data_IF_271756922118
#
_entry.id   IF_271756922118
#
_cell.length_a   1.000
_cell.length_b   1.000
_cell.length_c   1.000
_cell.angle_alpha   90.00
_cell.angle_beta   90.00
_cell.angle_gamma   90.00
#
_symmetry.space_group_name_H-M   'P 1'
#
loop_
_entity.id
_entity.type
_entity.pdbx_description
1 polymer ?
#
# COMPACT_ATOMS: atom_id res chain seq x y z
N UNK A 1 -39.74 -76.32 31.39
CA UNK A 1 -38.92 -75.49 31.58
C UNK A 1 -38.01 -74.34 30.63
N UNK A 2 -38.51 -73.33 30.05
CA UNK A 2 -37.76 -72.79 29.01
C UNK A 2 -37.77 -71.37 29.32
N UNK A 3 -36.33 -71.71 29.30
CA UNK A 3 -35.78 -70.25 29.45
C UNK A 3 -36.24 -68.57 28.75
N UNK A 4 -36.30 -67.51 28.52
CA UNK A 4 -36.35 -66.66 27.85
C UNK A 4 -35.30 -65.71 27.95
N UNK A 5 -34.32 -65.90 27.29
CA UNK A 5 -33.09 -64.86 26.77
C UNK A 5 -33.37 -63.80 26.25
N UNK A 6 -33.45 -62.38 27.37
CA UNK A 6 -33.84 -61.07 26.40
C UNK A 6 -32.67 -60.62 25.70
N UNK A 7 -32.32 -60.19 24.74
CA UNK A 7 -31.31 -59.61 23.78
C UNK A 7 -31.43 -58.31 24.15
N UNK A 8 -30.89 -57.03 24.67
CA UNK A 8 -30.92 -55.80 24.36
C UNK A 8 -29.59 -55.22 23.46
N UNK A 9 -30.42 -54.89 22.83
CA UNK A 9 -29.86 -54.07 21.18
C UNK A 9 -29.68 -52.77 22.09
N UNK A 10 -28.08 -52.54 22.27
CA UNK A 10 -28.30 -50.86 22.41
C UNK A 10 -27.87 -50.38 21.52
N UNK A 11 -28.67 -49.56 20.81
CA UNK A 11 -28.62 -48.67 19.22
C UNK A 11 -27.55 -47.40 19.99
N UNK A 12 -26.67 -47.48 19.13
CA UNK A 12 -25.61 -46.19 19.42
C UNK A 12 -25.83 -45.08 17.96
N UNK A 13 -26.62 -44.05 18.93
CA UNK A 13 -26.82 -43.04 17.51
C UNK A 13 -25.91 -42.43 17.46
N UNK A 14 -24.60 -42.82 16.52
CA UNK A 14 -23.28 -41.72 16.32
C UNK A 14 -24.29 -40.04 15.54
N UNK A 15 -24.47 -39.14 16.30
CA UNK A 15 -24.54 -37.87 16.12
C UNK A 15 -23.37 -37.39 15.50
N UNK A 16 -23.75 -37.33 13.61
CA UNK A 16 -22.40 -36.72 13.23
C UNK A 16 -23.22 -34.98 13.28
N UNK A 17 -22.13 -34.47 13.75
CA UNK A 17 -22.46 -33.11 14.47
C UNK A 17 -21.53 -32.47 13.09
N UNK A 18 -22.98 -31.92 12.28
CA UNK A 18 -22.23 -30.77 11.12
C UNK A 18 -21.49 -29.54 11.77
N UNK A 19 -20.44 -29.52 12.03
CA UNK A 19 -19.51 -28.43 12.04
C UNK A 19 -19.88 -27.07 10.84
N UNK A 20 -20.68 -26.39 11.17
CA UNK A 20 -20.44 -25.59 9.68
C UNK A 20 -19.58 -24.74 9.93
N UNK A 21 -18.62 -24.44 8.95
CA UNK A 21 -17.57 -23.53 9.08
C UNK A 21 -18.04 -21.86 9.65
N UNK A 22 -17.51 -21.74 11.03
CA UNK A 22 -17.96 -20.33 11.58
C UNK A 22 -17.30 -19.34 10.02
N UNK A 23 -18.21 -18.98 9.38
CA UNK A 23 -17.99 -17.79 8.77
C UNK A 23 -17.26 -16.20 9.50
N UNK A 24 -15.93 -16.54 9.02
CA UNK A 24 -15.10 -15.07 9.66
C UNK A 24 -16.16 -14.03 8.94
N UNK A 25 -16.38 -13.10 10.19
CA UNK A 25 -17.03 -11.56 9.67
C UNK A 25 -15.71 -11.02 8.97
N UNK A 26 -16.34 -10.08 7.79
CA UNK A 26 -15.82 -9.57 6.88
C UNK A 26 -14.84 -8.66 7.98
N UNK A 27 -13.50 -8.26 7.67
CA UNK A 27 -13.09 -6.91 8.36
C UNK A 27 -13.31 -5.67 8.42
N UNK A 28 -13.51 -5.00 9.59
CA UNK A 28 -14.28 -3.56 9.75
C UNK A 28 -13.46 -3.09 8.57
N UNK A 29 -13.26 -1.42 8.57
CA UNK A 29 -13.08 -0.16 8.13
C UNK A 29 -12.00 -0.05 8.68
N UNK A 30 -10.60 0.11 8.08
CA UNK A 30 -9.84 0.11 8.74
C UNK A 30 -8.77 -0.94 8.74
N UNK A 31 -9.13 -2.25 9.51
CA UNK A 31 -8.76 -3.03 10.17
C UNK A 31 -7.93 -3.59 9.54
N UNK A 32 -7.91 -3.71 7.90
CA UNK A 32 -6.54 -4.35 6.85
C UNK A 32 -5.67 -3.59 6.77
N UNK A 33 -6.16 -1.94 7.00
CA UNK A 33 -4.53 -0.86 6.69
C UNK A 33 -4.04 -0.86 7.99
N UNK A 34 -4.97 -0.94 9.29
CA UNK A 34 -4.22 -1.11 10.33
C UNK A 34 -3.07 -2.08 9.92
N UNK A 35 -3.44 -2.94 9.61
CA UNK A 35 -2.81 -4.36 10.32
C UNK A 35 -1.60 -4.57 9.23
N UNK A 36 -1.82 -3.89 8.04
CA UNK A 36 -1.09 -3.86 6.93
C UNK A 36 0.29 -2.72 7.09
N UNK A 37 0.03 -1.92 7.71
CA UNK A 37 0.52 -0.49 8.21
C UNK A 37 1.30 -0.73 8.99
N UNK A 38 0.86 -1.52 10.34
CA UNK A 38 1.47 -2.35 11.58
C UNK A 38 2.91 -3.30 10.93
N UNK A 39 2.47 -3.96 10.30
CA UNK A 39 3.51 -5.33 9.46
C UNK A 39 4.50 -4.28 8.40
N UNK A 40 4.20 -3.52 7.60
CA UNK A 40 5.30 -2.52 6.99
C UNK A 40 5.89 -1.90 7.62
N UNK A 41 5.67 -1.15 9.03
CA UNK A 41 6.34 -0.27 10.06
C UNK A 41 7.35 -1.12 10.53
N UNK A 42 6.94 -2.27 11.23
CA UNK A 42 7.47 -3.19 11.92
C UNK A 42 8.51 -4.13 11.45
N UNK A 43 8.06 -5.01 10.16
CA UNK A 43 9.35 -5.49 9.67
C UNK A 43 10.19 -4.87 8.48
N UNK A 44 10.03 -3.95 8.12
CA UNK A 44 10.68 -3.17 6.90
C UNK A 44 11.19 -1.94 7.46
N UNK A 45 11.83 -1.74 8.51
CA UNK A 45 12.24 -0.27 9.45
C UNK A 45 13.61 -0.13 8.33
N UNK A 46 13.34 1.46 8.24
CA UNK A 46 14.58 1.98 7.10
C UNK A 46 14.72 1.52 5.82
N UNK A 47 13.35 1.88 5.27
CA UNK A 47 13.08 1.61 3.88
C UNK A 47 13.40 2.37 2.83
N UNK A 48 14.76 3.20 2.73
CA UNK A 48 15.18 4.34 2.50
C UNK A 48 15.45 3.41 1.14
N UNK A 49 15.22 4.45 0.27
CA UNK A 49 14.82 4.35 -1.29
C UNK A 49 15.99 3.80 -2.11
N UNK A 50 16.09 2.44 -2.44
CA UNK A 50 17.55 1.39 -2.85
C UNK A 50 17.81 0.60 -1.53
N UNK A 51 17.41 0.85 -0.50
CA UNK A 51 18.01 -0.08 0.52
C UNK A 51 17.62 -1.21 0.42
N UNK A 52 17.39 -2.48 1.24
CA UNK A 52 17.30 -4.08 1.39
C UNK A 52 16.16 -3.78 1.74
N UNK A 53 15.93 -2.90 2.68
CA UNK A 53 14.64 -2.71 3.36
C UNK A 53 13.53 -2.21 2.48
N UNK A 54 13.74 -1.57 1.64
CA UNK A 54 12.92 -0.89 0.64
C UNK A 54 12.16 -1.92 -0.47
N UNK A 55 13.27 -2.67 -0.90
CA UNK A 55 13.57 -3.71 -1.87
C UNK A 55 12.46 -5.00 -1.23
N UNK A 56 12.67 -5.20 -0.13
CA UNK A 56 11.88 -6.82 0.18
C UNK A 56 10.37 -5.87 1.22
N UNK A 57 10.04 -4.94 1.38
CA UNK A 57 8.59 -4.40 1.39
C UNK A 57 8.30 -4.00 -0.18
N UNK A 58 8.79 -3.71 -0.86
CA UNK A 58 8.05 -3.78 -2.84
C UNK A 58 8.08 -4.76 -2.89
N UNK A 59 8.54 -5.87 -2.64
CA UNK A 59 8.19 -7.35 -2.67
C UNK A 59 7.34 -7.67 -2.03
N UNK A 60 6.93 -7.10 -0.88
CA UNK A 60 6.25 -7.81 0.28
C UNK A 60 4.17 -7.26 -0.39
N UNK A 61 4.74 -6.00 -0.98
CA UNK A 61 3.38 -5.46 -1.62
C UNK A 61 2.66 -5.94 -2.75
N UNK A 62 4.03 -6.48 -3.55
CA UNK A 62 3.47 -6.92 -5.13
C UNK A 62 3.29 -8.55 -4.88
N UNK A 63 3.77 -9.29 -3.20
CA UNK A 63 3.26 -10.67 -3.23
C UNK A 63 1.89 -10.01 -2.46
N UNK A 64 1.61 -9.70 -1.25
CA UNK A 64 -0.18 -9.00 -1.23
C UNK A 64 -1.14 -8.78 -2.71
N UNK A 65 -0.65 -8.25 -3.74
CA UNK A 65 -1.42 -7.55 -4.23
C UNK A 65 -1.62 -9.16 -5.34
N UNK A 66 -0.96 -9.67 -5.68
CA UNK A 66 -0.75 -10.97 -6.77
C UNK A 66 -1.74 -12.31 -5.63
N UNK A 67 -1.57 -11.92 -4.36
CA UNK A 67 -2.62 -12.81 -3.45
C UNK A 67 -4.30 -12.73 -3.93
N UNK A 68 -4.16 -11.22 -3.77
CA UNK A 68 -5.59 -10.65 -3.86
C UNK A 68 -6.12 -10.56 -5.17
N UNK A 69 -5.11 -11.48 -6.22
CA UNK A 69 -5.50 -12.27 -7.67
C UNK A 69 -5.49 -10.87 -8.65
N UNK A 70 -4.64 -9.50 -8.25
CA UNK A 70 -3.90 -8.49 -8.83
C UNK A 70 -2.83 -8.76 -10.18
N UNK A 71 -2.45 -8.28 -11.21
CA UNK A 71 -1.74 -8.75 -11.80
C UNK A 71 -0.51 -7.44 -11.30
N UNK A 72 0.56 -7.94 -10.85
CA UNK A 72 1.18 -7.01 -10.02
C UNK A 72 2.92 -7.53 -10.45
N UNK A 73 3.98 -5.78 -10.03
CA UNK A 73 4.89 -5.72 -10.79
C UNK A 73 5.60 -4.79 -10.53
N UNK A 74 6.77 -5.14 -10.15
CA UNK A 74 7.83 -3.74 -9.65
C UNK A 74 9.19 -3.65 -10.78
N UNK A 75 9.01 -2.36 -10.77
CA UNK A 75 9.94 -1.72 -11.71
C UNK A 75 11.08 -1.16 -11.09
N UNK A 76 12.02 -1.33 -11.50
CA UNK A 76 13.15 -0.25 -10.96
C UNK A 76 13.43 0.91 -11.96
N UNK A 77 13.97 2.03 -11.19
CA UNK A 77 14.38 3.65 -11.86
C UNK A 77 15.40 3.63 -11.06
N UNK A 78 16.69 4.15 -12.00
CA UNK A 78 17.79 4.74 -11.19
C UNK A 78 17.35 6.13 -11.03
N UNK A 79 18.39 7.02 -10.25
CA UNK A 79 17.50 8.92 -10.10
C UNK A 79 19.17 9.35 -9.33
N UNK A 80 19.20 10.18 -9.01
CA UNK A 80 19.80 10.79 -8.02
C UNK A 80 19.49 12.00 -6.90
N UNK A 81 20.23 11.81 -5.97
CA UNK A 81 19.40 13.03 -4.79
C UNK A 81 20.79 13.74 -4.53
N UNK A 82 20.95 14.95 -3.79
CA UNK A 82 22.07 15.97 -3.57
C UNK A 82 21.93 15.33 -2.09
N UNK A 83 23.37 15.62 -1.49
CA UNK A 83 23.68 15.02 -0.19
C UNK A 83 24.41 16.50 0.06
N UNK A 84 24.56 16.72 1.31
CA UNK A 84 24.50 18.18 1.62
C UNK A 84 25.51 17.68 2.54
N UNK A 85 27.33 18.06 2.65
CA UNK A 85 28.55 17.77 3.71
C UNK A 85 28.12 18.56 4.91
N UNK A 86 29.19 18.94 6.00
CA UNK A 86 28.85 19.78 7.14
C UNK A 86 29.64 21.00 6.75
N UNK A 87 30.75 20.87 5.71
CA UNK A 87 31.27 22.37 5.08
C UNK A 87 30.66 22.43 4.10
N UNK A 88 29.16 22.21 3.94
CA UNK A 88 28.23 22.96 2.86
C UNK A 88 28.54 22.44 1.34
N UNK A 89 29.27 21.13 0.90
CA UNK A 89 29.46 20.71 -0.28
C UNK A 89 28.38 20.16 -0.48
N UNK A 90 27.90 20.60 -1.89
CA UNK A 90 26.79 19.15 -2.31
C UNK A 90 27.22 18.16 -3.31
N UNK A 91 27.05 16.88 -3.13
CA UNK A 91 27.29 15.72 -3.62
C UNK A 91 25.87 15.20 -4.27
N UNK A 92 26.27 14.55 -5.94
CA UNK A 92 25.35 14.10 -6.16
C UNK A 92 25.61 12.36 -5.43
N UNK A 93 24.69 11.75 -5.12
CA UNK A 93 24.13 9.94 -4.54
C UNK A 93 23.29 9.34 -5.77
N UNK A 94 23.82 8.45 -6.28
CA UNK A 94 23.04 7.71 -7.45
C UNK A 94 21.61 6.84 -6.08
N UNK A 95 20.88 6.48 -6.65
CA UNK A 95 19.95 5.78 -6.07
C UNK A 95 19.33 5.00 -7.26
N UNK A 96 19.24 3.76 -6.89
CA UNK A 96 18.04 2.62 -7.93
C UNK A 96 16.98 2.62 -6.58
N UNK A 97 15.78 2.98 -6.94
CA UNK A 97 14.18 2.79 -5.92
C UNK A 97 13.45 1.66 -7.11
N UNK A 98 12.63 1.55 -6.52
CA UNK A 98 11.49 0.68 -6.97
C UNK A 98 9.97 1.68 -7.10
N UNK A 99 9.08 1.04 -8.15
CA UNK A 99 7.83 0.92 -8.21
C UNK A 99 6.90 0.05 -8.30
N UNK A 100 5.99 -0.55 -7.25
CA UNK A 100 4.73 -1.69 -7.20
C UNK A 100 4.06 -0.95 -7.93
N UNK A 101 3.33 -1.95 -9.03
CA UNK A 101 2.02 -1.42 -9.87
C UNK A 101 0.85 -2.65 -9.43
N UNK A 102 -0.11 -2.43 -9.03
CA UNK A 102 -0.96 -3.84 -9.64
C UNK A 102 -2.60 -3.23 -10.86
N UNK A 103 -3.13 -3.42 -11.11
CA UNK A 103 -4.16 -3.10 -12.10
C UNK A 103 -4.81 -4.24 -11.52
N UNK A 104 -6.02 -2.95 -11.39
CA UNK A 104 -7.31 -3.55 -11.76
C UNK A 104 -8.50 -3.00 -13.21
N UNK A 105 -8.90 -3.90 -14.24
CA UNK A 105 -9.28 -3.43 -14.85
C UNK A 105 -10.58 -3.05 -14.89
N UNK A 106 -10.77 -1.85 -15.85
CA UNK A 106 -12.32 -1.51 -15.77
C UNK A 106 -12.72 -1.40 -17.13
N UNK A 107 -14.25 -1.35 -17.45
CA UNK A 107 -14.64 -1.38 -18.37
C UNK A 107 -14.48 -0.52 -19.55
N UNK A 108 -13.62 0.40 -19.24
CA UNK A 108 -13.71 1.24 -20.16
C UNK A 108 -11.81 1.76 -20.48
N UNK A 109 -11.24 1.92 -21.03
CA UNK A 109 -9.92 2.20 -20.70
C UNK A 109 -9.58 3.64 -19.75
N UNK A 110 -10.19 4.52 -19.37
CA UNK A 110 -9.92 5.31 -18.35
C UNK A 110 -9.43 4.99 -17.10
N UNK A 111 -8.74 5.70 -16.43
CA UNK A 111 -8.51 4.99 -15.15
C UNK A 111 -8.29 6.06 -13.74
N UNK A 112 -8.30 5.67 -12.72
CA UNK A 112 -7.92 6.27 -11.32
C UNK A 112 -6.72 5.85 -10.87
N UNK A 113 -6.02 6.73 -10.58
CA UNK A 113 -4.77 6.26 -10.32
C UNK A 113 -4.61 6.35 -8.22
N UNK A 114 -4.22 5.15 -7.48
CA UNK A 114 -4.29 4.87 -6.34
C UNK A 114 -2.77 5.19 -5.70
N UNK A 115 -2.63 5.70 -5.16
CA UNK A 115 -0.71 6.17 -4.98
C UNK A 115 -0.71 6.32 -3.49
N UNK A 116 0.21 5.68 -3.05
CA UNK A 116 1.41 6.04 -1.66
C UNK A 116 2.67 5.90 -1.89
N UNK A 117 3.63 6.55 -1.23
CA UNK A 117 5.21 6.26 -1.45
C UNK A 117 5.52 5.22 -0.44
N UNK A 118 6.99 4.28 -1.12
CA UNK A 118 7.11 3.31 -0.38
C UNK A 118 8.21 3.62 0.98
N UNK A 119 9.48 4.45 0.31
CA UNK A 119 10.05 5.25 1.02
C UNK A 119 10.02 5.60 2.38
N UNK A 120 11.07 5.24 3.32
CA UNK A 120 10.99 6.30 4.46
C UNK A 120 12.71 7.09 4.44
N UNK A 121 12.33 8.39 5.22
CA UNK A 121 12.95 9.20 4.75
C UNK A 121 14.65 9.10 5.32
N UNK A 122 15.49 8.67 4.21
CA UNK A 122 17.04 8.74 4.01
C UNK A 122 18.07 10.14 4.58
N UNK A 123 18.67 10.40 5.56
CA UNK A 123 19.70 11.62 5.60
C UNK A 123 20.00 12.39 4.47
N UNK A 124 19.68 13.14 3.87
CA UNK A 124 20.14 14.19 3.14
C UNK A 124 21.48 15.20 3.05
N UNK A 125 21.98 14.46 4.63
CA UNK A 125 22.76 15.48 5.16
C UNK A 125 23.52 15.30 6.35
N UNK A 126 24.61 15.72 6.22
CA UNK A 126 25.43 15.44 7.85
C UNK A 126 24.58 16.04 8.63
N UNK A 127 24.07 16.84 8.88
CA UNK A 127 23.16 17.20 9.77
C UNK A 127 22.45 16.55 10.34
N UNK A 128 21.56 15.80 9.25
CA UNK A 128 20.32 15.20 9.14
C UNK A 128 20.90 14.02 10.30
N UNK A 129 21.99 13.13 9.47
CA UNK A 129 23.00 12.25 10.52
C UNK A 129 23.47 12.39 11.67
N UNK A 130 23.84 13.84 12.40
CA UNK A 130 24.02 14.44 13.42
C UNK A 130 22.81 14.43 14.57
N UNK A 131 21.76 15.04 13.37
CA UNK A 131 19.96 15.31 14.63
C UNK A 131 19.54 14.04 14.71
N UNK A 132 20.02 12.74 14.02
CA UNK A 132 19.75 11.34 14.02
C UNK A 132 18.27 11.20 12.98
N UNK A 133 17.56 11.87 12.03
CA UNK A 133 16.99 11.60 11.22
C UNK A 133 16.50 11.20 10.00
N UNK A 134 15.67 10.45 10.38
CA UNK A 134 16.00 8.75 9.04
C UNK A 134 16.26 7.99 9.84
N UNK A 135 17.07 7.01 8.61
CA UNK A 135 17.72 5.94 8.64
C UNK A 135 16.94 4.66 8.90
N UNK A 136 17.89 3.77 9.41
CA UNK A 136 18.03 2.11 9.11
C UNK A 136 16.64 2.00 10.41
N UNK A 137 16.37 2.75 11.53
CA UNK A 137 15.41 2.02 11.73
C UNK A 137 14.40 3.13 12.36
N UNK A 138 14.34 3.97 11.14
CA UNK A 138 12.80 4.47 11.33
C UNK A 138 11.67 3.62 10.77
N UNK A 139 10.53 3.67 11.48
CA UNK A 139 10.12 2.56 10.94
C UNK A 139 8.57 3.26 10.12
N UNK A 140 8.43 4.84 9.23
CA UNK A 140 8.03 5.16 9.13
C UNK A 140 6.46 5.15 8.98
N UNK A 141 6.03 4.83 10.05
CA UNK A 141 3.69 4.16 9.97
C UNK A 141 3.11 5.25 10.11
N UNK A 142 2.96 6.56 10.32
CA UNK A 142 2.39 7.77 9.62
C UNK A 142 2.91 8.12 8.20
N UNK A 143 4.34 8.02 8.14
CA UNK A 143 4.58 8.32 7.01
C UNK A 143 5.38 7.10 6.11
N UNK A 144 5.05 6.48 5.70
CA UNK A 144 3.96 6.26 4.78
C UNK A 144 3.25 4.36 4.90
N UNK A 145 3.60 4.16 6.03
CA UNK A 145 3.19 2.88 5.95
C UNK A 145 1.19 2.62 6.10
N UNK A 146 0.64 3.58 6.60
CA UNK A 146 -0.13 4.06 7.02
C UNK A 146 -1.01 3.95 5.59
N UNK A 147 -0.55 5.01 4.34
CA UNK A 147 -0.63 5.02 3.05
C UNK A 147 -0.60 4.13 2.50
N UNK A 148 0.15 3.09 2.64
CA UNK A 148 0.59 1.55 2.06
C UNK A 148 -0.47 0.85 2.58
N UNK A 149 -0.72 0.56 3.80
CA UNK A 149 -2.22 0.09 4.68
C UNK A 149 -3.24 0.22 3.97
N UNK A 150 -3.64 1.51 3.84
CA UNK A 150 -5.19 1.74 3.46
C UNK A 150 -5.08 1.73 1.59
N UNK A 151 -4.02 1.63 0.91
CA UNK A 151 -3.97 1.29 -0.08
C UNK A 151 -4.27 -0.02 -0.71
N UNK A 152 -3.26 -1.03 0.30
CA UNK A 152 -3.60 -2.43 0.39
C UNK A 152 -5.35 -2.87 1.05
N UNK A 153 -5.95 -2.31 1.61
CA UNK A 153 -7.43 -2.48 2.33
C UNK A 153 -8.31 -2.13 0.66
N UNK A 154 -8.18 -0.90 0.39
CA UNK A 154 -8.78 -0.39 -0.99
C UNK A 154 -8.75 -1.53 -1.94
N UNK A 155 -7.49 -2.06 -2.19
CA UNK A 155 -7.37 -3.42 -3.23
C UNK A 155 -7.76 -4.48 -2.79
N UNK A 156 -7.95 -4.94 -1.52
CA UNK A 156 -8.85 -5.82 -1.09
C UNK A 156 -10.24 -5.99 -0.99
N UNK A 157 -10.78 -4.90 -0.87
CA UNK A 157 -12.12 -4.25 -0.92
C UNK A 157 -13.07 -4.80 -2.09
N UNK A 158 -11.88 -4.10 -3.63
CA UNK A 158 -12.32 -4.09 -4.77
C UNK A 158 -11.96 -5.08 -5.47
N UNK A 159 -11.17 -5.98 -5.27
CA UNK A 159 -10.41 -7.33 -5.95
C UNK A 159 -11.58 -7.97 -6.76
N UNK A 160 -12.83 -8.00 -5.85
CA UNK A 160 -14.28 -8.96 -6.63
C UNK A 160 -15.19 -8.20 -7.36
N UNK A 161 -14.74 -6.27 -7.28
CA UNK A 161 -16.38 -5.52 -7.77
C UNK A 161 -16.03 -5.40 -9.06
N UNK A 162 -16.50 -5.29 -10.18
CA UNK A 162 -16.40 -4.99 -11.30
C UNK A 162 -16.61 -3.55 -11.27
N UNK A 163 -15.37 -2.38 -11.55
CA UNK A 163 -15.16 -0.86 -11.67
C UNK A 163 -15.47 -0.40 -13.27
N UNK A 164 -16.04 0.77 -13.81
CA UNK A 164 -16.08 1.01 -14.62
C UNK A 164 -15.08 1.39 -15.31
N UNK A 165 -14.29 2.64 -14.24
CA UNK A 165 -12.93 3.19 -14.55
C UNK A 165 -11.86 1.81 -14.02
N UNK A 166 -10.59 1.92 -14.79
CA UNK A 166 -9.34 0.84 -14.27
C UNK A 166 -8.56 1.42 -13.30
N UNK A 167 -8.52 0.79 -12.25
CA UNK A 167 -7.50 1.08 -10.68
C UNK A 167 -6.08 0.65 -11.18
N UNK A 168 -5.50 1.76 -10.65
CA UNK A 168 -4.13 1.29 -10.77
C UNK A 168 -3.49 1.84 -9.23
N UNK A 169 -2.87 0.98 -8.52
CA UNK A 169 -2.69 0.87 -6.90
C UNK A 169 -0.59 1.29 -7.50
N UNK A 170 -0.52 1.93 -6.87
CA UNK A 170 0.78 2.37 -7.63
C UNK A 170 1.73 2.90 -6.06
N UNK A 171 2.59 1.91 -5.39
CA UNK A 171 3.76 2.37 -4.28
C UNK A 171 4.98 3.03 -5.00
N UNK A 172 5.57 3.84 -5.24
CA UNK A 172 6.78 4.62 -5.54
C UNK A 172 7.61 4.77 -4.58
N UNK A 173 8.84 4.47 -4.82
CA UNK A 173 10.05 4.92 -3.94
C UNK A 173 10.68 6.73 -4.17
N UNK A 174 11.95 6.79 -3.39
CA UNK A 174 12.18 8.04 -3.61
C UNK A 174 11.45 9.42 -3.53
N UNK A 175 10.36 9.43 -2.80
CA UNK A 175 9.22 10.48 -2.40
C UNK A 175 10.33 11.48 -1.68
N UNK A 176 10.66 10.80 -0.32
CA UNK A 176 11.55 11.73 0.35
C UNK A 176 12.95 12.59 -0.26
N UNK A 177 13.47 12.00 -1.09
CA UNK A 177 14.72 12.88 -1.82
C UNK A 177 13.89 13.33 -2.91
N UNK A 178 12.91 13.84 -3.15
CA UNK A 178 12.06 14.60 -4.04
C UNK A 178 10.95 13.86 -4.95
N UNK A 179 10.57 13.01 -4.59
CA UNK A 179 9.63 12.71 -5.60
C UNK A 179 9.70 11.95 -6.94
N UNK A 180 11.58 11.13 -6.48
CA UNK A 180 12.19 10.64 -8.01
C UNK A 180 11.23 10.19 -8.08
N UNK A 181 10.93 8.80 -7.65
CA UNK A 181 9.75 7.39 -8.26
C UNK A 181 8.21 8.57 -9.45
N UNK A 182 7.64 9.07 -8.59
CA UNK A 182 6.56 9.66 -9.27
C UNK A 182 6.80 10.24 -10.46
N UNK A 183 8.07 11.25 -10.30
CA UNK A 183 8.33 11.66 -11.66
C UNK A 183 9.18 10.68 -12.49
N UNK A 184 9.61 9.69 -12.57
CA UNK A 184 10.00 8.31 -13.12
C UNK A 184 8.67 8.12 -13.58
N UNK A 185 7.84 7.89 -12.94
CA UNK A 185 6.54 7.10 -13.33
C UNK A 185 5.45 7.80 -14.47
N UNK A 186 5.67 9.61 -14.44
CA UNK A 186 4.97 10.55 -15.39
C UNK A 186 6.23 10.24 -16.40
N UNK A 187 7.24 10.26 -16.31
CA UNK A 187 8.27 10.28 -17.34
C UNK A 187 7.94 9.00 -18.66
N UNK A 188 7.43 7.91 -18.10
CA UNK A 188 7.73 6.64 -19.04
C UNK A 188 6.01 6.34 -19.01
N UNK A 189 5.36 7.00 -18.38
CA UNK A 189 3.37 7.10 -19.21
C UNK A 189 3.46 7.32 -20.87
N UNK A 190 3.06 6.82 -21.37
CA UNK A 190 2.52 6.91 -22.32
C UNK A 190 1.37 8.48 -22.59
N UNK A 191 1.30 9.02 -23.45
CA UNK A 191 0.30 10.01 -23.84
C UNK A 191 -1.03 9.35 -23.68
N UNK A 192 -1.61 8.60 -24.16
CA UNK A 192 -2.92 7.54 -23.99
C UNK A 192 -2.85 7.26 -22.52
N UNK A 193 -2.07 6.60 -21.64
CA UNK A 193 -1.83 7.27 -20.20
C UNK A 193 -2.46 7.91 -19.57
N UNK A 194 -1.75 8.77 -20.04
CA UNK A 194 -1.61 10.08 -19.26
C UNK A 194 -2.97 11.10 -19.53
N UNK A 195 -3.83 10.74 -20.80
CA UNK A 195 -4.49 11.32 -20.88
C UNK A 195 -6.11 10.41 -20.87
N UNK A 196 -5.71 9.25 -20.61
CA UNK A 196 -6.48 8.24 -19.70
C UNK A 196 -7.29 8.24 -18.42
N UNK A 197 -5.87 9.18 -17.87
CA UNK A 197 -5.61 8.97 -15.89
C UNK A 197 -6.82 9.81 -15.59
N UNK A 198 -7.96 9.90 -14.94
CA UNK A 198 -9.14 10.66 -14.56
C UNK A 198 -8.27 11.86 -13.74
N UNK A 199 -7.90 10.89 -12.35
CA UNK A 199 -7.45 11.22 -11.21
C UNK A 199 -6.33 10.62 -10.61
N UNK A 200 -5.17 11.32 -9.83
CA UNK A 200 -4.60 10.45 -9.09
C UNK A 200 -5.21 10.72 -7.39
N UNK A 201 -5.18 10.05 -6.42
CA UNK A 201 -5.23 10.18 -5.11
C UNK A 201 -3.59 9.82 -4.29
N UNK A 202 -3.06 10.87 -4.03
CA UNK A 202 -2.34 9.97 -3.19
C UNK A 202 -2.21 10.17 -1.54
N UNK A 203 -1.91 9.31 -1.35
CA UNK A 203 -2.16 8.60 0.46
C UNK A 203 -1.13 8.86 0.87
N UNK A 204 -1.10 9.53 2.13
CA UNK A 204 0.04 10.13 2.58
C UNK A 204 -0.26 10.86 4.06
N UNK A 205 0.87 10.74 5.26
CA UNK A 205 0.57 11.13 6.13
C UNK A 205 -0.67 11.41 7.21
N UNK A 206 -1.64 9.75 6.90
CA UNK A 206 -3.00 9.37 7.29
C UNK A 206 -3.23 9.55 8.74
N UNK A 207 -2.24 9.49 9.72
CA UNK A 207 -2.18 9.30 11.13
C UNK A 207 -2.15 10.29 12.01
N UNK A 208 -1.14 10.73 11.73
CA UNK A 208 -0.81 12.22 12.55
C UNK A 208 -1.24 13.47 12.49
N UNK A 209 -2.15 13.95 12.91
CA UNK A 209 -3.30 15.22 12.88
C UNK A 209 -4.33 15.64 13.91
N UNK A 210 -5.04 16.45 13.72
CA UNK A 210 -6.28 17.07 14.34
C UNK A 210 -7.45 16.12 13.26
N UNK A 211 -7.02 16.44 11.68
CA UNK A 211 -8.55 15.77 11.03
C UNK A 211 -7.81 15.17 9.93
N UNK A 212 -8.34 14.57 8.67
CA UNK A 212 -7.88 14.32 7.16
C UNK A 212 -7.99 15.92 6.33
N UNK A 213 -7.16 16.00 5.73
CA UNK A 213 -6.46 17.00 4.93
C UNK A 213 -6.30 15.97 3.21
N UNK A 214 -7.40 17.29 2.32
CA UNK A 214 -7.27 16.98 0.99
C UNK A 214 -6.81 18.06 0.45
N UNK A 215 -5.66 17.84 -0.17
CA UNK A 215 -4.81 18.83 -0.98
C UNK A 215 -4.75 18.63 -2.23
N UNK A 216 -5.77 19.50 -3.06
CA UNK A 216 -6.00 19.54 -4.91
C UNK A 216 -4.72 19.81 -5.77
N UNK A 217 -3.68 20.38 -4.66
CA UNK A 217 -3.16 21.07 -5.43
C UNK A 217 -3.22 22.53 -6.13
N UNK A 218 -3.03 22.63 -7.62
CA UNK A 218 -3.36 23.36 -8.85
C UNK A 218 -4.81 22.91 -9.04
N UNK A 219 -5.56 21.74 -8.96
CA UNK A 219 -6.36 20.71 -9.73
C UNK A 219 -7.61 21.95 -9.56
N UNK A 220 -8.67 21.82 -10.00
CA UNK A 220 -10.25 22.54 -10.28
C UNK A 220 -10.58 21.90 -8.55
N UNK A 221 -11.44 23.08 -8.11
CA UNK A 221 -11.96 23.18 -6.77
C UNK A 221 -12.98 21.57 -6.78
N UNK A 222 -13.73 21.29 -7.77
CA UNK A 222 -14.73 19.85 -8.22
C UNK A 222 -14.00 18.66 -7.94
N UNK A 223 -12.97 18.46 -8.06
CA UNK A 223 -12.47 17.61 -7.57
C UNK A 223 -12.19 17.73 -5.90
N UNK A 224 -11.79 18.36 -5.31
CA UNK A 224 -11.67 18.05 -4.09
C UNK A 224 -13.47 18.77 -3.51
N UNK A 225 -14.45 19.30 -4.14
CA UNK A 225 -16.09 18.83 -3.80
C UNK A 225 -16.47 17.64 -3.51
N UNK A 226 -15.85 16.77 -4.47
CA UNK A 226 -16.28 15.36 -4.80
C UNK A 226 -15.95 14.15 -4.09
N UNK A 227 -14.51 14.63 -3.30
CA UNK A 227 -13.87 14.13 -2.25
C UNK A 227 -14.25 14.48 -0.58
N UNK A 228 -15.10 15.82 -0.83
CA UNK A 228 -15.38 16.28 0.46
C UNK A 228 -16.97 16.14 0.56
N UNK A 229 -17.71 15.72 -0.55
CA UNK A 229 -18.88 15.28 -0.32
C UNK A 229 -19.10 13.78 0.04
N UNK A 230 -18.01 13.29 0.53
CA UNK A 230 -18.12 11.65 0.65
C UNK A 230 -18.46 11.69 2.19
N UNK A 231 -18.08 12.37 2.84
CA UNK A 231 -17.85 12.60 4.68
C UNK A 231 -19.05 13.66 5.07
N UNK A 232 -20.32 13.30 4.10
CA UNK A 232 -21.32 13.13 4.77
C UNK A 232 -22.42 12.23 4.24
#
# INVERSE_FOLDING_TARGET
MFSATRRFAVILALGVGFILPAQAASPGPGEIANTQARHIATFFPGRMTGSPAEMLSADYLRQQFTQMGYQSDIRTFNSRFIYTTKDNRKNWHNVTGSTVIAAHEGRVPQQIIIMAHLDTYAPQSDADVDANLGGLTLQGMDDNAAGLGVMLELAARLKDIPTHYGIRFIATSGEEEGKLGAENLLKRMSDAEKKNTLLVINLDNLIVGDKLYFNSGKNTPEAVRTLTAIEH
#
